data_IF_170144058819
#
_entry.id   IF_170144058819
#
_cell.length_a   1.000
_cell.length_b   1.000
_cell.length_c   1.000
_cell.angle_alpha   90.00
_cell.angle_beta   90.00
_cell.angle_gamma   90.00
#
_symmetry.space_group_name_H-M   'P 1'
#
loop_
_entity.id
_entity.type
_entity.pdbx_description
1 polymer ?
#
# COMPACT_ATOMS: atom_id res chain seq x y z
N UNK A 1 -16.58 -6.63 13.16
CA UNK A 1 -16.20 -6.67 14.79
C UNK A 1 -15.74 -5.79 15.16
N UNK A 2 -14.71 -5.22 14.97
CA UNK A 2 -14.55 -3.59 15.97
C UNK A 2 -15.20 -2.79 16.26
N UNK A 3 -15.98 -2.39 15.26
CA UNK A 3 -16.64 -1.35 15.89
C UNK A 3 -17.83 -1.82 16.79
N UNK A 4 -18.33 -3.28 16.56
CA UNK A 4 -19.08 -3.76 17.47
C UNK A 4 -19.00 -3.84 18.86
N UNK A 5 -17.60 -3.76 18.64
CA UNK A 5 -16.64 -4.43 20.35
C UNK A 5 -16.71 -2.93 20.72
N UNK A 6 -16.06 -1.80 20.03
CA UNK A 6 -16.30 -0.65 20.50
C UNK A 6 -17.56 0.26 21.33
N UNK A 7 -18.61 -0.17 20.42
CA UNK A 7 -19.57 0.52 20.70
C UNK A 7 -20.23 -0.39 22.05
N UNK A 8 -20.06 -1.52 21.93
CA UNK A 8 -20.44 -2.46 23.31
C UNK A 8 -19.47 -2.01 24.65
N UNK A 9 -18.57 -1.40 24.20
CA UNK A 9 -17.95 -1.06 25.28
C UNK A 9 -17.86 0.63 25.72
N UNK A 10 -18.67 0.99 25.02
CA UNK A 10 -18.91 2.90 24.75
C UNK A 10 -17.99 3.50 24.63
N UNK A 11 -16.72 3.01 23.80
CA UNK A 11 -15.53 3.37 23.18
C UNK A 11 -15.79 4.71 22.32
N UNK A 12 -14.80 5.91 21.99
CA UNK A 12 -15.48 6.79 20.97
C UNK A 12 -14.95 5.68 19.64
N UNK A 13 -15.75 5.77 18.17
CA UNK A 13 -15.85 5.36 17.16
C UNK A 13 -15.20 6.27 16.20
N UNK A 14 -13.87 6.81 16.66
CA UNK A 14 -12.98 7.82 16.05
C UNK A 14 -11.47 7.29 15.16
N UNK A 15 -10.96 8.31 14.98
CA UNK A 15 -9.49 7.54 14.72
C UNK A 15 -9.17 6.32 15.37
N UNK A 16 -8.96 6.29 16.59
CA UNK A 16 -7.99 5.58 17.27
C UNK A 16 -9.20 4.01 17.41
N UNK A 17 -10.93 3.88 16.39
CA UNK A 17 -11.00 2.97 16.35
C UNK A 17 -11.02 2.23 14.89
N UNK A 18 -10.54 3.21 13.66
CA UNK A 18 -10.03 2.71 12.72
C UNK A 18 -8.64 2.44 12.67
N UNK A 19 -7.55 3.29 13.53
CA UNK A 19 -6.46 2.29 13.87
C UNK A 19 -6.45 1.07 14.62
N UNK A 20 -7.45 0.54 15.34
CA UNK A 20 -7.02 -0.74 15.94
C UNK A 20 -7.71 -1.82 14.49
N UNK A 21 -9.37 -1.24 14.00
CA UNK A 21 -9.41 -2.08 13.07
C UNK A 21 -8.49 -2.18 11.55
N UNK A 22 -7.73 -1.46 10.99
CA UNK A 22 -6.81 -1.76 10.29
C UNK A 22 -5.64 -2.66 10.91
N UNK A 23 -4.78 -2.34 12.29
CA UNK A 23 -3.91 -3.30 12.79
C UNK A 23 -4.47 -4.82 12.74
N UNK A 24 -5.99 -4.64 12.96
CA UNK A 24 -6.77 -5.86 13.14
C UNK A 24 -6.39 -6.69 12.09
N UNK A 25 -7.13 -6.08 10.73
CA UNK A 25 -7.72 -6.20 9.51
C UNK A 25 -5.66 -6.57 9.11
N UNK A 26 -4.75 -5.88 9.22
CA UNK A 26 -3.60 -6.47 9.04
C UNK A 26 -2.63 -7.50 9.34
N UNK A 27 -2.90 -7.66 10.45
CA UNK A 27 -2.08 -8.30 11.55
C UNK A 27 -1.45 -9.79 11.28
N UNK A 28 -2.07 -10.35 10.14
CA UNK A 28 -1.89 -11.52 9.37
C UNK A 28 -0.92 -11.49 8.49
N UNK A 29 -0.84 -10.38 7.42
CA UNK A 29 -0.43 -10.18 6.24
C UNK A 29 1.49 -10.28 6.44
N UNK A 30 1.74 -9.64 7.30
CA UNK A 30 3.75 -10.15 7.89
C UNK A 30 3.78 -11.73 8.33
N UNK A 31 3.26 -12.07 9.06
CA UNK A 31 3.10 -13.49 9.32
C UNK A 31 3.12 -14.39 7.59
N UNK A 32 2.11 -13.79 6.83
CA UNK A 32 2.04 -14.51 5.40
C UNK A 32 2.96 -14.31 4.58
N UNK A 33 3.78 -13.12 4.90
CA UNK A 33 5.39 -13.20 3.84
C UNK A 33 6.15 -13.70 4.60
N UNK A 34 6.38 -14.43 5.77
CA UNK A 34 7.15 -15.08 6.57
C UNK A 34 7.20 -16.48 5.72
N UNK A 35 6.10 -16.83 5.60
CA UNK A 35 5.90 -18.29 5.12
C UNK A 35 6.01 -18.53 3.68
N UNK A 36 5.92 -17.56 2.55
CA UNK A 36 6.05 -17.49 1.25
C UNK A 36 7.56 -16.70 1.05
N UNK A 37 7.69 -16.74 -0.53
CA UNK A 37 8.82 -15.76 -1.07
C UNK A 37 8.56 -14.17 -0.77
N UNK A 38 9.91 -13.68 0.09
CA UNK A 38 9.11 -12.32 0.46
C UNK A 38 9.27 -11.42 -1.22
N UNK A 39 8.42 -11.28 -1.36
CA UNK A 39 8.37 -10.42 -3.14
C UNK A 39 8.57 -8.75 -2.38
N UNK A 40 9.23 -7.73 -3.28
CA UNK A 40 9.37 -6.54 -3.10
C UNK A 40 7.67 -5.95 -3.23
N UNK A 41 7.26 -6.28 -4.32
CA UNK A 41 6.25 -6.62 -4.62
C UNK A 41 5.00 -6.45 -3.01
N UNK A 42 5.48 -7.05 -2.68
CA UNK A 42 4.01 -7.95 -1.25
C UNK A 42 4.42 -6.73 -0.12
N UNK A 43 5.82 -6.28 0.20
CA UNK A 43 6.19 -5.54 1.13
C UNK A 43 5.90 -4.23 0.51
N UNK A 44 5.50 -3.93 -1.06
CA UNK A 44 5.12 -2.47 -1.43
C UNK A 44 3.64 -2.09 -1.06
N UNK A 45 2.93 -3.13 -1.32
CA UNK A 45 1.71 -3.68 -0.71
C UNK A 45 1.09 -3.17 0.38
N UNK A 46 1.92 -3.86 1.34
CA UNK A 46 2.22 -3.84 2.79
C UNK A 46 2.59 -2.48 3.65
N UNK A 47 3.43 -1.84 2.93
CA UNK A 47 4.09 -0.83 3.48
C UNK A 47 2.57 0.55 3.57
N UNK A 48 2.00 0.41 1.90
CA UNK A 48 1.47 1.34 1.11
C UNK A 48 -0.15 1.43 2.51
N UNK A 49 -0.25 -0.11 2.66
CA UNK A 49 -1.60 -0.74 3.15
C UNK A 49 -1.46 0.19 4.64
N UNK A 50 -0.50 -0.07 5.17
CA UNK A 50 -0.19 0.05 7.03
C UNK A 50 0.41 1.61 7.03
N UNK A 51 0.98 2.47 5.88
CA UNK A 51 1.43 3.27 6.07
C UNK A 51 2.23 3.67 7.39
N UNK A 52 1.66 4.73 8.32
CA UNK A 52 2.74 4.94 9.45
C UNK A 52 2.35 4.26 10.61
N UNK A 53 1.47 3.20 10.42
CA UNK A 53 1.03 2.54 11.47
C UNK A 53 1.91 1.05 11.29
N UNK A 54 2.74 1.05 10.20
CA UNK A 54 3.38 -0.03 9.66
C UNK A 54 4.48 -0.66 11.43
N UNK A 55 5.06 0.31 12.33
CA UNK A 55 6.34 -0.40 12.92
C UNK A 55 4.83 -0.72 14.26
N UNK A 56 3.55 -0.36 14.47
CA UNK A 56 2.93 -1.01 15.69
C UNK A 56 2.05 -1.47 14.75
N UNK A 57 2.04 -2.47 13.91
CA UNK A 57 1.69 -3.55 12.99
C UNK A 57 2.85 -4.50 13.35
N UNK A 58 4.05 -4.41 12.94
CA UNK A 58 5.04 -5.63 13.28
C UNK A 58 5.12 -5.88 14.86
N UNK A 59 5.55 -4.35 15.96
CA UNK A 59 5.05 -5.27 16.95
C UNK A 59 3.95 -5.82 17.21
N UNK A 60 3.21 -5.54 16.85
CA UNK A 60 1.57 -6.60 17.23
C UNK A 60 1.71 -7.94 16.69
N UNK A 61 2.19 -8.30 15.27
CA UNK A 61 2.41 -9.03 14.47
C UNK A 61 4.05 -10.31 16.02
N UNK A 62 4.31 -9.28 16.06
CA UNK A 62 5.73 -9.89 16.99
C UNK A 62 5.12 -10.72 18.48
N UNK A 63 4.03 -9.99 18.84
CA UNK A 63 3.56 -10.15 20.50
C UNK A 63 2.76 -11.65 20.14
N UNK A 64 2.00 -11.72 18.92
CA UNK A 64 0.81 -12.39 18.79
C UNK A 64 1.74 -13.88 17.95
N UNK A 65 2.89 -14.05 18.33
CA UNK A 65 3.57 -15.09 18.48
C UNK A 65 3.39 -15.76 19.36
N UNK A 66 2.29 -16.88 19.73
CA UNK A 66 2.47 -18.01 20.44
C UNK A 66 2.41 -19.36 20.04
N UNK A 67 3.28 -20.14 21.19
CA UNK A 67 3.49 -21.51 20.45
C UNK A 67 3.76 -22.78 21.97
N UNK A 68 3.61 -23.32 22.43
CA UNK A 68 4.42 -24.41 23.05
C UNK A 68 5.97 -24.51 22.43
N UNK A 69 6.14 -24.28 21.21
CA UNK A 69 7.11 -25.37 20.29
C UNK A 69 8.26 -24.29 20.39
N UNK A 70 9.43 -23.75 21.32
CA UNK A 70 10.48 -22.88 21.25
C UNK A 70 11.10 -23.03 19.85
N UNK A 71 11.51 -24.24 18.84
CA UNK A 71 11.77 -24.34 18.26
C UNK A 71 11.26 -23.41 16.93
N UNK A 72 9.79 -23.75 16.62
CA UNK A 72 8.89 -23.29 15.92
C UNK A 72 9.10 -21.71 16.26
N UNK A 73 8.88 -20.99 17.54
CA UNK A 73 9.09 -19.79 18.03
C UNK A 73 10.23 -18.75 17.53
N UNK A 74 11.36 -20.02 17.22
CA UNK A 74 12.80 -19.30 17.22
C UNK A 74 12.97 -18.53 15.20
N UNK A 75 12.27 -20.14 14.60
CA UNK A 75 12.72 -20.28 13.38
C UNK A 75 11.46 -19.35 12.79
N UNK A 76 10.49 -18.55 13.60
CA UNK A 76 9.27 -17.27 12.84
C UNK A 76 10.17 -16.37 13.53
N UNK A 77 10.94 -15.98 14.89
CA UNK A 77 11.66 -14.78 15.12
C UNK A 77 12.30 -14.08 14.06
N UNK A 78 13.61 -15.51 13.41
CA UNK A 78 14.48 -15.31 12.24
C UNK A 78 13.99 -14.74 11.42
N UNK A 79 12.69 -15.39 10.64
CA UNK A 79 12.33 -15.01 9.92
C UNK A 79 11.27 -13.78 9.63
N UNK A 80 10.67 -13.63 10.50
CA UNK A 80 10.19 -11.94 11.42
C UNK A 80 11.59 -10.86 10.89
N UNK A 81 12.58 -11.30 11.46
CA UNK A 81 13.49 -10.14 10.78
C UNK A 81 14.07 -9.87 9.82
N UNK A 82 13.76 -11.23 8.53
CA UNK A 82 14.42 -11.21 7.17
C UNK A 82 13.18 -10.15 7.00
N UNK A 83 11.86 -10.30 7.13
CA UNK A 83 10.88 -9.31 6.58
C UNK A 83 10.82 -7.75 7.29
N UNK A 84 11.62 -7.49 8.36
CA UNK A 84 11.14 -6.07 8.97
C UNK A 84 12.86 -5.63 8.07
N UNK A 85 13.79 -6.12 7.90
CA UNK A 85 14.65 -5.78 6.87
C UNK A 85 14.87 -5.55 5.63
N UNK A 86 13.37 -6.41 5.50
CA UNK A 86 12.81 -6.05 3.72
C UNK A 86 12.25 -4.68 3.42
N UNK A 87 11.49 -4.84 4.65
CA UNK A 87 10.48 -3.64 4.87
C UNK A 87 10.98 -2.32 4.65
N UNK A 88 12.49 -2.29 5.77
CA UNK A 88 13.15 -0.79 5.85
C UNK A 88 14.21 -0.61 4.49
N UNK A 89 14.41 -1.58 3.87
CA UNK A 89 15.59 -1.80 2.70
C UNK A 89 14.39 -1.20 1.23
N UNK A 90 13.14 -1.83 1.28
CA UNK A 90 12.24 -1.55 0.21
C UNK A 90 11.71 0.10 0.51
N UNK A 91 11.40 0.57 2.14
CA UNK A 91 10.80 1.33 2.19
C UNK A 91 11.99 3.04 1.56
N UNK A 92 13.85 2.65 1.84
CA UNK A 92 14.59 3.27 1.68
C UNK A 92 14.52 3.59 0.38
N UNK A 93 14.43 2.48 -0.74
CA UNK A 93 14.67 2.71 -1.83
C UNK A 93 13.38 3.60 -2.63
N UNK A 94 12.10 3.25 -2.15
CA UNK A 94 10.77 3.77 -3.11
C UNK A 94 10.24 4.77 -2.08
N UNK A 95 10.56 4.71 -1.05
CA UNK A 95 9.75 5.64 -0.47
C UNK A 95 7.73 5.46 -0.58
N UNK A 96 7.50 4.14 -0.07
CA UNK A 96 6.05 3.72 -0.19
C UNK A 96 5.31 3.89 0.36
N UNK A 97 5.88 4.57 2.11
CA UNK A 97 5.25 4.63 2.77
C UNK A 97 3.86 5.58 2.56
N UNK A 98 2.66 5.39 2.93
CA UNK A 98 1.65 6.96 2.49
C UNK A 98 1.67 7.47 1.16
N UNK A 99 2.40 6.93 0.09
CA UNK A 99 2.81 7.15 -1.35
C UNK A 99 1.18 7.48 -1.66
N UNK A 100 1.42 8.89 -2.69
CA UNK A 100 0.53 9.14 -3.96
C UNK A 100 0.75 9.11 -4.99
N UNK A 101 0.63 9.14 -5.98
CA UNK A 101 1.28 8.84 -7.49
C UNK A 101 1.05 10.21 -7.73
N UNK A 102 2.39 10.58 -8.82
CA UNK A 102 2.80 11.90 -9.35
C UNK A 102 1.94 12.48 -9.76
N UNK A 103 0.65 11.95 -10.40
CA UNK A 103 -0.28 12.76 -11.54
C UNK A 103 -1.12 12.22 -10.52
N UNK A 104 -2.06 13.54 -10.63
CA UNK A 104 -3.00 14.13 -10.17
C UNK A 104 -4.38 13.82 -10.56
N UNK A 105 -5.84 13.89 -9.97
CA UNK A 105 -7.04 13.64 -10.91
C UNK A 105 -7.09 15.00 -11.81
N UNK A 106 -6.52 16.19 -11.38
CA UNK A 106 -6.76 17.06 -12.18
C UNK A 106 -5.26 17.57 -13.49
N UNK A 107 -4.57 16.58 -13.14
CA UNK A 107 -3.67 16.63 -14.46
C UNK A 107 -4.37 16.03 -15.60
N UNK A 108 -5.06 14.63 -14.88
CA UNK A 108 -5.44 13.60 -15.88
C UNK A 108 -6.66 14.85 -16.69
N UNK A 109 -7.91 15.41 -15.84
CA UNK A 109 -8.54 16.02 -16.14
C UNK A 109 -7.75 17.21 -17.74
N UNK A 110 -6.96 17.86 -16.78
CA UNK A 110 -6.41 18.82 -18.06
C UNK A 110 -5.81 17.85 -19.36
N UNK A 111 -5.02 17.08 -19.28
CA UNK A 111 -4.27 16.76 -20.45
C UNK A 111 -5.60 15.88 -20.88
N UNK A 112 -6.34 15.64 -21.17
CA UNK A 112 -7.40 14.94 -22.06
C UNK A 112 -8.49 16.13 -21.89
N UNK A 113 -8.76 17.21 -21.38
CA UNK A 113 -9.89 17.89 -21.70
C UNK A 113 -10.99 17.17 -21.30
N UNK A 114 -11.05 16.62 -19.96
CA UNK A 114 -12.80 16.02 -19.51
C UNK A 114 -12.54 16.51 -18.31
N UNK A 115 -14.07 16.31 -17.97
CA UNK A 115 -14.76 16.61 -16.76
C UNK A 115 -14.21 15.70 -15.65
N UNK A 116 -14.99 15.66 -14.64
CA UNK A 116 -15.06 14.23 -13.46
C UNK A 116 -15.89 12.78 -14.17
N UNK A 117 -15.13 11.92 -14.06
CA UNK A 117 -15.40 10.74 -14.85
C UNK A 117 -14.50 9.52 -14.40
N UNK A 118 -15.13 8.32 -14.25
CA UNK A 118 -14.78 7.04 -14.45
C UNK A 118 -13.36 6.95 -14.75
N UNK A 119 -13.12 6.87 -15.99
CA UNK A 119 -11.46 6.60 -16.56
C UNK A 119 -10.66 7.45 -15.81
N UNK A 120 -10.92 8.64 -14.90
CA UNK A 120 -9.66 8.95 -14.03
C UNK A 120 -9.29 8.26 -12.81
N UNK A 121 -10.43 7.99 -12.27
CA UNK A 121 -10.39 6.70 -11.39
C UNK A 121 -9.49 5.52 -11.69
N UNK A 122 -10.36 5.16 -12.93
CA UNK A 122 -9.27 3.59 -13.70
C UNK A 122 -7.51 4.53 -14.06
N UNK A 123 -7.53 5.13 -14.70
CA UNK A 123 -6.29 5.99 -14.79
C UNK A 123 -5.56 5.68 -13.61
N UNK A 124 -5.99 6.48 -12.56
CA UNK A 124 -4.95 6.56 -11.23
C UNK A 124 -4.62 5.22 -10.61
N UNK A 125 -5.97 4.76 -10.64
CA UNK A 125 -5.72 3.69 -9.92
C UNK A 125 -4.68 2.55 -10.67
N UNK A 126 -4.62 2.26 -12.17
CA UNK A 126 -3.67 1.51 -12.96
C UNK A 126 -2.67 2.10 -12.52
N UNK A 127 -2.11 3.69 -12.58
CA UNK A 127 -0.86 4.28 -12.36
C UNK A 127 0.03 3.86 -10.75
N UNK A 128 -1.06 3.55 -9.73
CA UNK A 128 -0.88 3.58 -8.44
C UNK A 128 -0.64 1.70 -8.69
N UNK A 129 -1.21 0.78 -9.42
CA UNK A 129 -0.81 -0.13 -8.90
C UNK A 129 0.42 -1.01 -10.10
N UNK A 130 0.82 -0.30 -10.72
CA UNK A 130 2.18 -0.25 -12.06
C UNK A 130 3.27 -0.26 -11.02
N UNK A 131 2.76 1.04 -9.81
CA UNK A 131 4.74 1.74 -9.00
C UNK A 131 4.05 0.59 -8.10
N UNK A 132 3.46 0.05 -7.38
CA UNK A 132 3.25 -1.08 -6.53
C UNK A 132 3.79 -2.09 -7.16
N UNK A 133 3.29 -2.94 -8.12
CA UNK A 133 4.08 -3.51 -8.85
C UNK A 133 5.57 -3.38 -9.16
N UNK A 134 6.16 -2.43 -9.21
CA UNK A 134 7.19 -2.32 -9.37
C UNK A 134 7.47 -2.28 -11.19
N UNK A 135 6.74 -2.14 -11.95
CA UNK A 135 6.43 -1.70 -13.38
C UNK A 135 6.82 -0.53 -13.69
N UNK A 136 6.85 0.65 -13.07
CA UNK A 136 7.27 1.99 -13.11
C UNK A 136 7.90 2.19 -11.75
N UNK A 137 9.13 3.51 -11.88
CA UNK A 137 9.29 3.99 -10.67
C UNK A 137 8.25 5.24 -9.97
N UNK A 138 8.11 5.59 -8.98
CA UNK A 138 7.32 6.80 -8.60
C UNK A 138 8.00 8.06 -8.84
N UNK A 139 7.77 8.05 -10.21
CA UNK A 139 8.39 9.18 -10.77
C UNK A 139 7.56 9.85 -11.72
N UNK A 140 7.77 10.90 -11.90
CA UNK A 140 6.95 12.08 -12.40
C UNK A 140 6.83 11.69 -14.23
N UNK A 141 7.53 11.71 -14.88
CA UNK A 141 8.05 10.93 -16.08
C UNK A 141 7.32 9.79 -16.46
N UNK A 142 7.75 8.47 -15.43
CA UNK A 142 6.73 7.61 -15.91
C UNK A 142 5.28 7.35 -15.84
N UNK A 143 4.78 8.18 -14.80
CA UNK A 143 3.51 8.42 -14.39
C UNK A 143 3.08 8.79 -15.54
N UNK A 144 3.16 10.20 -16.42
CA UNK A 144 2.28 10.73 -17.13
C UNK A 144 2.64 10.16 -18.29
N UNK A 145 3.40 9.28 -19.19
CA UNK A 145 4.01 7.87 -19.94
C UNK A 145 2.50 7.30 -19.86
N UNK A 146 2.92 6.64 -18.51
CA UNK A 146 1.93 5.41 -18.51
C UNK A 146 0.52 5.88 -17.97
N UNK A 147 -0.02 7.20 -17.94
CA UNK A 147 -0.93 8.43 -17.79
C UNK A 147 -1.85 8.59 -19.57
N UNK A 148 -0.99 8.76 -20.70
CA UNK A 148 -0.72 8.99 -21.82
C UNK A 148 -1.41 7.25 -22.60
N UNK A 149 -0.47 6.39 -22.28
CA UNK A 149 -1.01 5.28 -22.62
C UNK A 149 -2.16 4.69 -22.16
N UNK A 150 -2.56 4.90 -20.97
CA UNK A 150 -4.16 4.19 -20.45
C UNK A 150 -5.07 5.36 -20.97
N UNK A 151 -4.94 6.51 -21.23
CA UNK A 151 -6.14 7.42 -21.63
C UNK A 151 -6.29 6.61 -22.88
N UNK A 152 -5.14 6.64 -24.09
CA UNK A 152 -5.29 6.26 -25.44
C UNK A 152 -6.26 4.86 -25.15
N UNK A 153 -5.77 3.67 -24.28
CA UNK A 153 -6.52 2.47 -24.23
C UNK A 153 -8.17 2.97 -23.92
N UNK A 154 -8.23 3.71 -23.10
CA UNK A 154 -9.69 4.05 -22.56
C UNK A 154 -10.41 5.12 -24.32
N UNK A 155 -9.52 5.33 -25.22
CA UNK A 155 -10.10 6.05 -26.56
C UNK A 155 -9.86 8.15 -26.03
N UNK A 156 -9.37 8.15 -25.16
CA UNK A 156 -8.74 9.50 -24.82
C UNK A 156 -8.17 9.52 -25.73
N UNK A 157 -8.28 11.12 -26.05
CA UNK A 157 -7.22 12.23 -26.76
C UNK A 157 -6.92 13.30 -25.96
N UNK A 158 -5.16 13.18 -25.53
CA UNK A 158 -4.71 14.40 -24.86
C UNK A 158 -4.73 15.38 -26.25
N UNK A 159 -4.63 16.52 -25.23
CA UNK A 159 -5.07 17.95 -26.24
C UNK A 159 -2.98 18.39 -25.82
N UNK A 160 -2.25 17.95 -26.84
CA UNK A 160 -1.10 18.73 -27.05
C UNK A 160 -0.95 20.00 -26.67
N UNK A 161 -0.76 20.02 -25.37
CA UNK A 161 -0.02 21.63 -25.04
C UNK A 161 1.67 21.43 -25.03
N UNK A 162 1.65 22.41 -26.33
CA UNK A 162 3.46 22.34 -26.37
C UNK A 162 4.28 22.52 -25.00
N UNK A 163 5.04 21.29 -24.89
CA UNK A 163 5.79 21.39 -23.89
C UNK A 163 6.94 22.40 -24.26
#
# INVERSE_FOLDING_TARGET
MVPRIFKYHRLPLDSKMKYVQKLVRLHLRPIALIKGNVTDTAIRRLLNEAGDDIDDLMKLCNADITSKNEFKVKKFRENFKIVSRKLEEVEAKDQIRNFQPPVTGEDIMTTFNIGPCYEIGVIKSRIKEAILEGEIENSEIQAKELMLKCGRELGLTAIQNDL
#
